data_IF_534877750170
#
_entry.id   IF_534877750170
#
_cell.length_a   1.000
_cell.length_b   1.000
_cell.length_c   1.000
_cell.angle_alpha   90.00
_cell.angle_beta   90.00
_cell.angle_gamma   90.00
#
_symmetry.space_group_name_H-M   'P 1'
#
loop_
_entity.id
_entity.type
_entity.pdbx_description
1 polymer ?
#
# COMPACT_ATOMS: atom_id res chain seq x y z
N UNK A 1 31.21 -46.20 37.92
CA UNK A 1 30.81 -45.97 39.14
C UNK A 1 29.19 -45.26 38.58
N UNK A 2 28.05 -45.43 37.70
CA UNK A 2 27.29 -44.63 38.09
C UNK A 2 26.48 -44.22 39.44
N UNK A 3 26.37 -42.82 38.65
CA UNK A 3 25.35 -41.94 40.16
C UNK A 3 24.12 -42.19 39.90
N UNK A 4 23.74 -42.49 40.35
CA UNK A 4 21.64 -42.54 40.33
C UNK A 4 21.08 -40.91 41.06
N UNK A 5 20.71 -40.00 40.22
CA UNK A 5 20.20 -39.35 41.25
C UNK A 5 19.13 -39.71 41.52
N UNK A 6 18.77 -39.02 42.76
CA UNK A 6 17.24 -39.37 43.62
C UNK A 6 16.05 -38.94 43.10
N UNK A 7 14.88 -39.81 43.09
CA UNK A 7 13.81 -39.69 42.49
C UNK A 7 12.95 -38.17 42.56
N UNK A 8 13.05 -37.50 43.77
CA UNK A 8 12.58 -35.96 44.32
C UNK A 8 13.18 -34.73 43.32
N UNK A 9 14.58 -35.04 42.97
CA UNK A 9 15.61 -34.20 42.32
C UNK A 9 15.12 -33.98 41.06
N UNK A 10 14.77 -35.07 40.37
CA UNK A 10 14.21 -35.24 38.85
C UNK A 10 12.77 -34.67 38.59
N UNK A 11 11.69 -34.49 39.86
CA UNK A 11 10.60 -33.53 39.95
C UNK A 11 10.52 -32.30 39.85
N UNK A 12 11.63 -32.02 40.53
CA UNK A 12 11.88 -30.58 40.64
C UNK A 12 12.50 -29.94 39.16
N UNK A 13 13.28 -30.54 39.17
CA UNK A 13 13.85 -30.11 37.34
C UNK A 13 12.67 -30.49 36.56
N UNK A 14 11.83 -31.16 36.36
CA UNK A 14 11.27 -31.27 35.59
C UNK A 14 10.19 -29.96 35.78
N UNK A 15 9.83 -29.85 36.72
CA UNK A 15 8.70 -28.51 36.81
C UNK A 15 9.52 -27.34 36.73
N UNK A 16 10.55 -26.89 36.92
CA UNK A 16 11.40 -25.58 36.57
C UNK A 16 11.53 -25.66 34.77
N UNK A 17 11.97 -27.00 34.30
CA UNK A 17 11.74 -26.63 32.54
C UNK A 17 10.37 -26.20 32.13
N UNK A 18 9.48 -27.14 32.51
CA UNK A 18 8.14 -26.66 32.47
C UNK A 18 7.28 -25.32 32.48
N UNK A 19 8.01 -24.31 33.64
CA UNK A 19 8.23 -23.66 34.09
C UNK A 19 8.58 -22.56 33.00
N UNK A 20 9.49 -22.76 32.76
CA UNK A 20 11.04 -22.00 32.46
C UNK A 20 10.65 -21.72 30.61
N UNK A 21 9.75 -22.68 30.13
CA UNK A 21 9.00 -22.88 28.54
C UNK A 21 7.73 -22.04 28.69
N UNK A 22 6.87 -22.02 29.63
CA UNK A 22 6.09 -21.11 29.52
C UNK A 22 6.24 -19.65 29.83
N UNK A 23 6.72 -19.04 30.38
CA UNK A 23 7.54 -17.45 30.87
C UNK A 23 8.19 -17.02 29.63
N UNK A 24 8.56 -17.60 28.78
CA UNK A 24 9.19 -17.51 27.45
C UNK A 24 8.68 -17.46 25.75
N UNK A 25 6.95 -17.93 26.00
CA UNK A 25 6.43 -17.38 25.08
C UNK A 25 5.70 -16.43 24.70
N UNK A 26 6.73 -14.98 25.25
CA UNK A 26 6.10 -13.75 24.94
C UNK A 26 6.30 -13.82 22.94
N UNK A 27 5.26 -14.28 22.66
CA UNK A 27 5.10 -13.82 21.00
C UNK A 27 5.20 -12.33 21.19
N UNK A 28 6.45 -11.76 20.44
CA UNK A 28 6.44 -10.45 19.96
C UNK A 28 5.81 -10.52 18.56
N UNK A 29 4.54 -9.90 18.56
CA UNK A 29 3.59 -9.66 18.22
C UNK A 29 4.29 -8.97 16.65
N UNK A 30 4.23 -9.50 15.31
CA UNK A 30 4.41 -9.20 14.49
C UNK A 30 4.02 -7.93 14.43
N UNK A 31 4.12 -6.30 14.08
CA UNK A 31 2.89 -5.55 13.67
C UNK A 31 2.13 -5.88 12.31
N UNK A 32 0.93 -6.29 12.77
CA UNK A 32 -0.04 -6.98 12.26
C UNK A 32 -0.12 -5.68 10.96
N UNK A 33 0.69 -6.26 9.96
CA UNK A 33 0.24 -4.99 8.77
C UNK A 33 -0.89 -5.03 8.34
N UNK A 34 -1.63 -4.04 7.65
CA UNK A 34 -3.74 -3.92 7.01
C UNK A 34 -3.20 -4.31 5.84
N UNK A 35 -3.83 -4.85 5.48
CA UNK A 35 -4.05 -5.45 3.54
C UNK A 35 -3.91 -4.07 3.31
N UNK A 36 -3.62 -4.15 1.76
CA UNK A 36 -3.19 -2.81 1.13
C UNK A 36 -1.88 -2.98 -0.21
N UNK A 37 -0.96 -3.01 0.61
CA UNK A 37 0.44 -3.21 -0.15
C UNK A 37 1.59 -4.86 -0.35
N UNK A 38 0.66 -5.44 -0.26
CA UNK A 38 1.29 -7.32 -0.18
C UNK A 38 1.15 -6.63 -1.89
N UNK A 39 2.83 -7.67 -2.07
CA UNK A 39 3.01 -7.80 -3.23
C UNK A 39 3.56 -6.84 -4.02
N UNK A 40 3.60 -5.55 -3.35
CA UNK A 40 4.92 -4.54 -3.61
C UNK A 40 3.46 -3.13 -4.27
N UNK A 41 2.07 -3.56 -4.02
CA UNK A 41 0.70 -2.88 -4.78
C UNK A 41 0.40 -2.18 -3.48
N UNK A 42 -0.30 -0.86 -4.08
CA UNK A 42 -0.85 0.12 -3.36
C UNK A 42 -2.48 0.61 -3.08
N UNK A 43 -3.53 -0.70 -2.75
CA UNK A 43 -4.61 -0.53 -2.96
C UNK A 43 -5.13 0.91 -2.51
N UNK A 44 -5.12 0.96 -1.29
CA UNK A 44 -5.68 2.53 -0.42
C UNK A 44 -4.88 4.05 -0.64
N UNK A 45 -5.44 4.80 -0.52
CA UNK A 45 -4.55 5.87 -0.72
C UNK A 45 -3.48 6.13 0.32
N UNK A 46 -3.82 5.93 1.00
CA UNK A 46 -2.72 5.54 2.39
C UNK A 46 -1.88 4.33 2.21
N UNK A 47 -2.00 3.58 1.50
CA UNK A 47 -1.12 2.09 0.96
C UNK A 47 -2.25 1.22 1.53
N UNK A 48 -2.27 0.93 3.21
CA UNK A 48 -2.90 0.15 3.53
C UNK A 48 -4.02 0.50 3.70
N UNK A 49 -5.04 -0.34 4.60
CA UNK A 49 -6.68 0.02 5.39
C UNK A 49 -6.18 0.88 6.43
N UNK A 50 -5.44 0.70 7.45
CA UNK A 50 -4.45 1.98 8.44
C UNK A 50 -4.00 2.92 8.08
N UNK A 51 -3.82 3.13 6.43
CA UNK A 51 -3.12 4.62 5.78
C UNK A 51 -1.72 4.94 6.44
N UNK A 52 -1.39 3.57 6.62
CA UNK A 52 0.49 3.47 6.90
C UNK A 52 1.21 4.46 6.23
N UNK A 53 0.86 4.68 5.39
CA UNK A 53 1.67 5.19 4.14
C UNK A 53 3.08 4.60 4.26
N UNK A 54 3.15 2.89 4.27
CA UNK A 54 4.56 2.40 4.56
C UNK A 54 4.48 1.03 3.07
N UNK A 55 5.33 1.03 2.68
CA UNK A 55 5.34 -0.27 1.70
C UNK A 55 6.37 -1.33 1.87
N UNK A 56 6.36 -2.81 1.93
CA UNK A 56 7.05 -3.85 2.48
C UNK A 56 8.46 -3.89 1.59
N UNK A 57 8.55 -2.87 0.45
CA UNK A 57 9.62 -3.37 -0.29
C UNK A 57 10.74 -2.36 -0.06
N UNK A 58 12.15 -3.29 -0.13
CA UNK A 58 13.46 -2.62 0.20
C UNK A 58 14.43 -2.68 -0.90
N UNK A 59 13.86 -2.92 -2.39
CA UNK A 59 14.81 -2.96 -3.45
C UNK A 59 15.70 -1.39 -3.34
N UNK A 60 14.54 -0.42 -2.93
CA UNK A 60 15.47 1.41 -3.24
C UNK A 60 15.44 1.15 -1.31
N UNK A 61 16.53 1.45 -1.29
CA UNK A 61 16.99 1.66 0.24
C UNK A 61 18.55 2.32 0.60
N UNK A 62 18.54 2.79 1.68
CA UNK A 62 19.96 3.68 2.21
C UNK A 62 21.79 3.34 0.84
N UNK A 63 21.73 2.25 0.94
CA UNK A 63 23.07 2.07 0.17
C UNK A 63 22.80 2.41 -1.66
N UNK A 64 21.97 2.64 -1.92
CA UNK A 64 21.73 2.55 -3.57
C UNK A 64 20.28 3.88 -4.07
N UNK A 65 19.98 4.76 -2.91
CA UNK A 65 19.09 6.05 -2.82
C UNK A 65 19.60 6.63 -4.09
N UNK A 66 21.34 7.24 -4.15
CA UNK A 66 21.63 7.81 -5.26
C UNK A 66 22.05 7.44 -6.41
N UNK A 67 21.34 6.38 -6.66
CA UNK A 67 21.69 5.63 -8.00
C UNK A 67 20.04 5.72 -8.97
N UNK A 68 19.38 5.99 -8.57
CA UNK A 68 18.13 6.87 -9.09
C UNK A 68 17.93 7.60 -9.79
N UNK A 69 17.47 7.13 -10.97
CA UNK A 69 16.95 7.52 -12.38
C UNK A 69 15.10 7.77 -12.66
N UNK A 70 14.69 8.53 -13.70
CA UNK A 70 14.08 9.23 -13.97
C UNK A 70 13.38 7.95 -15.34
N UNK A 71 13.19 7.21 -14.67
CA UNK A 71 12.49 5.61 -15.68
C UNK A 71 11.33 6.20 -16.62
N UNK A 72 10.32 7.64 -16.40
CA UNK A 72 9.71 8.01 -17.39
C UNK A 72 9.35 9.16 -16.74
N UNK A 73 8.27 10.12 -17.72
CA UNK A 73 7.42 11.48 -17.06
C UNK A 73 6.14 11.00 -18.16
N UNK A 74 5.03 11.27 -17.26
CA UNK A 74 3.32 10.94 -17.32
C UNK A 74 2.75 12.46 -17.58
N UNK A 75 2.32 13.05 -18.47
CA UNK A 75 1.53 14.50 -18.11
C UNK A 75 -0.08 14.79 -18.61
N UNK A 76 -0.34 15.42 -17.68
CA UNK A 76 -1.75 15.06 -17.05
C UNK A 76 -2.61 16.61 -18.07
N UNK A 77 -1.50 17.37 -18.98
CA UNK A 77 -1.82 18.50 -19.63
C UNK A 77 -2.61 18.14 -20.94
N UNK A 78 -2.54 16.83 -21.25
CA UNK A 78 -2.85 16.48 -22.82
C UNK A 78 -4.92 16.00 -22.47
N UNK A 79 -5.32 15.85 -21.40
CA UNK A 79 -6.96 15.10 -20.82
C UNK A 79 -7.85 16.37 -20.83
N UNK A 80 -7.64 17.50 -21.48
CA UNK A 80 -8.44 18.59 -21.65
C UNK A 80 -8.06 20.24 -21.65
N UNK A 81 -8.77 20.99 -21.62
CA UNK A 81 -8.85 22.44 -21.97
C UNK A 81 -8.41 23.24 -20.88
N UNK A 82 -8.18 22.23 -19.51
CA UNK A 82 -7.84 23.61 -18.34
C UNK A 82 -7.29 22.35 -17.37
N UNK A 83 -6.06 22.71 -17.51
CA UNK A 83 -4.94 22.38 -16.42
C UNK A 83 -5.68 22.41 -14.71
N UNK A 84 -5.15 21.04 -14.17
CA UNK A 84 -5.16 21.52 -12.78
C UNK A 84 -3.93 21.68 -11.78
N UNK A 85 -4.19 22.95 -11.51
CA UNK A 85 -3.18 23.30 -10.78
C UNK A 85 -2.74 23.28 -9.06
N UNK A 86 -3.76 21.93 -8.69
CA UNK A 86 -3.89 21.85 -7.48
C UNK A 86 -3.95 20.20 -7.58
N UNK A 87 -3.17 19.37 -8.24
CA UNK A 87 -2.61 18.40 -8.62
C UNK A 87 -2.49 17.54 -7.16
N UNK A 88 -3.47 16.42 -6.24
CA UNK A 88 -3.11 16.18 -5.21
C UNK A 88 -3.53 14.80 -4.97
N UNK A 89 -3.88 14.39 -6.46
CA UNK A 89 -4.03 12.32 -6.84
C UNK A 89 -2.74 12.11 -6.02
N UNK A 90 -3.03 10.70 -5.29
CA UNK A 90 -2.51 9.68 -4.85
C UNK A 90 -2.76 8.62 -5.69
N UNK A 91 -1.60 8.17 -6.72
CA UNK A 91 -1.90 7.02 -7.59
C UNK A 91 -2.38 5.73 -6.86
N UNK A 92 -3.40 4.97 -7.60
CA UNK A 92 -3.42 3.39 -6.47
C UNK A 92 -2.83 2.39 -7.85
N UNK A 93 -2.07 1.31 -7.19
CA UNK A 93 -1.24 0.48 -8.32
C UNK A 93 -1.68 -0.94 -7.66
N UNK A 94 -2.22 -1.30 -8.83
CA UNK A 94 -3.19 -2.94 -8.24
C UNK A 94 -3.15 -3.97 -8.95
N UNK A 95 -3.11 -4.64 -9.84
CA UNK A 95 -3.10 -6.21 -10.49
C UNK A 95 -1.93 -5.59 -12.17
N UNK A 96 -0.94 -4.89 -11.45
CA UNK A 96 -0.16 -4.60 -12.33
C UNK A 96 -0.60 -3.23 -13.31
N UNK A 97 -1.51 -2.84 -12.53
CA UNK A 97 -1.90 -1.51 -13.59
C UNK A 97 -2.01 -0.06 -12.91
N UNK A 98 -1.27 0.81 -12.99
CA UNK A 98 -1.22 2.07 -12.06
C UNK A 98 -2.67 3.11 -12.71
N UNK A 99 -3.22 3.53 -11.75
CA UNK A 99 -4.15 4.22 -11.69
C UNK A 99 -4.21 5.49 -10.94
N UNK A 100 -4.79 6.89 -11.82
CA UNK A 100 -4.39 7.67 -11.43
C UNK A 100 -5.56 9.25 -11.86
N UNK A 101 -5.83 10.20 -11.66
CA UNK A 101 -6.64 11.36 -12.37
C UNK A 101 -6.04 12.26 -13.04
N UNK A 102 -6.72 12.65 -14.12
CA UNK A 102 -6.12 14.05 -14.91
C UNK A 102 -7.77 15.18 -14.59
N UNK A 103 -6.66 16.22 -14.74
CA UNK A 103 -7.49 17.62 -15.14
C UNK A 103 -8.66 17.78 -13.82
N UNK A 104 -9.09 18.76 -13.54
CA UNK A 104 -9.99 18.85 -12.55
C UNK A 104 -11.74 18.30 -12.35
N UNK A 105 -11.80 18.12 -13.84
CA UNK A 105 -12.53 17.02 -13.80
C UNK A 105 -12.44 15.26 -13.45
N UNK A 106 -11.45 15.13 -13.15
CA UNK A 106 -10.88 13.99 -12.50
C UNK A 106 -11.04 12.84 -13.34
N UNK A 107 -10.62 12.99 -14.63
CA UNK A 107 -10.73 11.25 -15.32
C UNK A 107 -10.09 10.71 -15.22
N UNK A 108 -10.45 9.28 -14.72
CA UNK A 108 -9.55 8.22 -14.63
C UNK A 108 -8.50 8.03 -15.25
N UNK A 109 -7.19 7.48 -15.10
CA UNK A 109 -6.37 7.21 -15.94
C UNK A 109 -5.78 5.91 -15.69
N UNK A 110 -6.12 4.85 -16.55
CA UNK A 110 -5.25 3.63 -16.40
C UNK A 110 -3.50 3.68 -17.14
N UNK A 111 -2.60 3.74 -16.95
CA UNK A 111 -1.35 3.86 -16.72
C UNK A 111 -0.42 2.23 -16.62
N UNK A 112 0.28 1.94 -17.84
CA UNK A 112 1.24 1.10 -17.70
C UNK A 112 2.68 1.26 -16.77
N UNK A 113 2.76 0.94 -15.58
CA UNK A 113 3.75 1.39 -14.79
C UNK A 113 5.09 1.06 -15.30
N UNK A 114 5.44 0.08 -16.18
CA UNK A 114 6.52 -0.35 -16.61
C UNK A 114 7.21 0.88 -17.80
N UNK A 115 6.17 1.47 -18.31
CA UNK A 115 6.41 2.15 -19.91
C UNK A 115 5.73 3.36 -19.55
N UNK A 116 5.00 3.77 -18.74
CA UNK A 116 4.17 5.16 -18.69
C UNK A 116 3.39 5.21 -19.52
N UNK A 117 2.71 4.29 -20.30
CA UNK A 117 1.54 4.22 -21.54
C UNK A 117 0.37 4.32 -20.84
N UNK A 118 -0.38 5.71 -21.57
CA UNK A 118 -2.14 5.50 -20.81
C UNK A 118 -2.64 4.88 -21.71
N UNK A 119 -2.97 3.59 -20.80
CA UNK A 119 -3.75 2.06 -21.38
C UNK A 119 -5.22 2.62 -21.50
N UNK A 120 -5.63 3.38 -21.17
CA UNK A 120 -7.64 3.99 -20.80
C UNK A 120 -7.68 4.82 -20.19
N UNK A 121 -8.94 5.37 -20.41
CA UNK A 121 -9.15 6.74 -19.98
C UNK A 121 -10.84 6.71 -19.99
N UNK A 122 -10.86 6.72 -18.42
CA UNK A 122 -12.95 7.02 -18.12
C UNK A 122 -13.10 8.56 -17.87
N UNK A 123 -14.00 8.89 -18.42
CA UNK A 123 -14.34 10.60 -18.41
C UNK A 123 -16.38 10.69 -18.30
N UNK A 124 -16.07 10.85 -16.53
CA UNK A 124 -17.44 11.16 -16.50
C UNK A 124 -19.05 11.43 -17.48
N UNK A 125 -19.76 11.56 -17.70
CA UNK A 125 -20.47 12.40 -18.42
C UNK A 125 -20.83 13.96 -17.49
N UNK A 126 -21.29 15.22 -17.95
CA UNK A 126 -21.48 16.58 -18.01
C UNK A 126 -22.71 16.08 -16.95
N UNK A 127 -22.68 16.19 -15.81
CA UNK A 127 -23.79 16.15 -14.91
C UNK A 127 -24.57 17.32 -14.03
N UNK A 128 -25.95 17.75 -13.64
CA UNK A 128 -25.84 18.93 -12.72
C UNK A 128 -25.19 18.79 -11.24
N UNK A 129 -24.64 17.80 -10.84
CA UNK A 129 -23.97 17.66 -9.75
C UNK A 129 -22.92 18.57 -9.74
N UNK A 130 -22.26 18.16 -10.95
CA UNK A 130 -20.81 18.56 -11.45
C UNK A 130 -20.91 20.14 -11.68
N UNK A 131 -21.90 20.57 -12.38
CA UNK A 131 -21.98 21.64 -12.35
C UNK A 131 -22.55 23.17 -11.35
N UNK A 132 -23.28 22.31 -10.77
CA UNK A 132 -23.46 22.98 -8.98
C UNK A 132 -22.17 22.97 -7.84
N UNK A 133 -21.38 21.76 -8.48
CA UNK A 133 -20.48 21.58 -7.16
C UNK A 133 -19.21 22.81 -6.76
N UNK A 134 -19.51 23.46 -5.67
CA UNK A 134 -19.08 24.42 -4.69
C UNK A 134 -16.94 24.32 -5.45
N UNK A 135 -16.70 22.70 -5.23
CA UNK A 135 -15.19 22.49 -5.64
C UNK A 135 -15.35 21.83 -6.48
N UNK A 136 -15.20 21.71 -7.77
CA UNK A 136 -15.37 20.80 -8.51
C UNK A 136 -13.89 20.55 -8.67
N UNK A 137 -12.86 20.72 -8.49
CA UNK A 137 -11.15 20.36 -8.90
C UNK A 137 -10.53 19.57 -7.64
N UNK A 138 -11.52 19.58 -6.64
CA UNK A 138 -10.83 18.78 -5.46
C UNK A 138 -11.16 17.37 -5.33
N UNK A 139 -9.90 16.49 -5.62
CA UNK A 139 -10.29 15.22 -4.91
C UNK A 139 -8.49 14.24 -5.01
N UNK A 140 -8.64 13.19 -4.31
CA UNK A 140 -7.67 13.05 -3.39
C UNK A 140 -7.16 11.55 -4.77
N UNK A 141 -7.66 11.45 -5.84
CA UNK A 141 -7.39 10.13 -6.59
C UNK A 141 -8.62 9.65 -6.69
N UNK A 142 -8.50 8.20 -6.95
CA UNK A 142 -9.32 6.73 -7.26
C UNK A 142 -9.43 6.13 -6.16
N UNK A 143 -10.97 4.91 -5.90
CA UNK A 143 -10.30 4.19 -4.78
C UNK A 143 -10.83 3.11 -5.61
N UNK A 144 -10.02 1.46 -4.83
CA UNK A 144 -10.35 0.71 -5.73
C UNK A 144 -10.99 -0.80 -4.47
N UNK A 145 -11.87 -1.40 -5.36
CA UNK A 145 -12.65 -2.27 -4.52
C UNK A 145 -13.11 -3.67 -5.24
N UNK A 146 -12.62 -4.79 -4.52
CA UNK A 146 -13.27 -6.11 -5.65
C UNK A 146 -14.72 -6.14 -4.90
N UNK A 147 -15.70 -6.56 -6.32
CA UNK A 147 -17.06 -6.75 -6.25
C UNK A 147 -17.28 -8.16 -6.37
N UNK A 148 -17.66 -9.25 -5.59
CA UNK A 148 -18.24 -10.24 -6.52
C UNK A 148 -19.02 -10.10 -7.21
N UNK A 149 -19.43 -10.70 -8.24
CA UNK A 149 -20.63 -10.93 -9.24
C UNK A 149 -20.63 -12.16 -9.99
#
# INVERSE_FOLDING_TARGET
MLTVLPVNQVRQFVAVVLAAIFTFGSTMGLPQRLPGTENGEWRYLGGDMGNTRSSPLDQINRSNFEDLEVAWIWRSDNYGPNLDYFFRSTPIYVDGTLYTVATPRRQVIAIDPATGETLWTFREPETIRHQRSPRQAYGKGVAYAEVDG
#
